data_IF_845914984958
#
_entry.id   IF_845914984958
#
_cell.length_a   1.000
_cell.length_b   1.000
_cell.length_c   1.000
_cell.angle_alpha   90.00
_cell.angle_beta   90.00
_cell.angle_gamma   90.00
#
_symmetry.space_group_name_H-M   'P 1'
#
loop_
_entity.id
_entity.type
_entity.pdbx_description
1 polymer ?
#
# COMPACT_ATOMS: atom_id res chain seq x y z
N UNK A 1 -2.83 19.32 -2.24
CA UNK A 1 -3.46 17.90 -1.25
C UNK A 1 -4.85 16.92 -1.65
N UNK A 2 -4.85 16.46 -2.33
CA UNK A 2 -6.22 15.26 -2.59
C UNK A 2 -6.65 14.60 -1.57
N UNK A 3 -7.91 13.98 -1.40
CA UNK A 3 -8.62 13.36 -0.45
C UNK A 3 -8.76 12.27 -0.85
N UNK A 4 -8.27 11.10 0.25
CA UNK A 4 -8.76 10.09 0.24
C UNK A 4 -9.54 9.41 1.81
N UNK A 5 -10.68 8.43 1.45
CA UNK A 5 -11.28 7.63 2.44
C UNK A 5 -11.39 6.41 2.65
N UNK A 6 -11.22 5.76 3.61
CA UNK A 6 -10.59 4.19 3.23
C UNK A 6 -12.40 3.95 4.14
N UNK A 7 -13.02 2.54 3.90
CA UNK A 7 -14.40 1.78 4.18
C UNK A 7 -13.23 0.48 4.78
N UNK A 8 -14.38 0.21 5.01
CA UNK A 8 -14.19 -1.21 5.50
C UNK A 8 -15.58 -2.44 5.78
N UNK A 9 -15.59 -3.76 5.05
CA UNK A 9 -16.70 -4.35 5.24
C UNK A 9 -15.84 -5.51 5.72
N UNK A 10 -16.69 -5.70 7.12
CA UNK A 10 -16.59 -7.18 7.37
C UNK A 10 -17.77 -8.31 7.13
N UNK A 11 -17.43 -9.32 6.59
CA UNK A 11 -17.80 -10.58 6.26
C UNK A 11 -17.84 -12.10 6.81
N UNK A 12 -18.49 -13.12 6.96
CA UNK A 12 -18.20 -14.36 7.02
C UNK A 12 -17.63 -15.33 6.23
N UNK A 13 -17.38 -15.64 5.67
CA UNK A 13 -16.50 -16.62 5.19
C UNK A 13 -16.71 -18.02 5.56
N UNK A 14 -17.15 -19.16 4.79
CA UNK A 14 -16.69 -20.74 5.04
C UNK A 14 -15.34 -21.24 4.94
N UNK A 15 -14.84 -21.41 5.82
CA UNK A 15 -13.30 -21.73 5.77
C UNK A 15 -13.13 -23.27 4.96
N UNK A 16 -12.33 -23.19 3.70
CA UNK A 16 -12.15 -23.63 2.53
C UNK A 16 -11.90 -25.45 3.30
N UNK A 17 -12.12 -25.64 4.43
CA UNK A 17 -11.97 -27.19 5.05
C UNK A 17 -13.55 -27.28 5.40
N UNK A 18 -13.67 -28.36 5.39
CA UNK A 18 -15.50 -28.56 6.17
C UNK A 18 -15.45 -28.92 7.84
N UNK A 19 -14.20 -28.52 8.18
CA UNK A 19 -13.91 -28.42 9.62
C UNK A 19 -13.56 -27.11 10.22
N UNK A 20 -14.04 -26.48 9.03
CA UNK A 20 -13.31 -24.92 9.67
C UNK A 20 -15.00 -24.24 9.56
N UNK A 21 -15.09 -23.71 10.94
CA UNK A 21 -16.16 -22.96 11.11
C UNK A 21 -16.21 -21.22 10.69
N UNK A 22 -17.09 -20.46 10.35
CA UNK A 22 -17.24 -19.46 9.91
C UNK A 22 -15.89 -18.76 10.47
N UNK A 23 -15.12 -18.06 9.48
CA UNK A 23 -14.44 -17.04 9.56
C UNK A 23 -14.72 -15.35 9.85
N UNK A 24 -14.48 -14.38 10.07
CA UNK A 24 -14.35 -13.23 10.05
C UNK A 24 -13.50 -12.59 8.77
N UNK A 25 -13.71 -12.27 7.94
CA UNK A 25 -12.65 -11.50 6.88
C UNK A 25 -13.16 -10.11 6.63
N UNK A 26 -12.22 -9.58 6.81
CA UNK A 26 -12.68 -7.94 6.45
C UNK A 26 -11.60 -7.31 5.02
N UNK A 27 -12.46 -6.39 4.17
CA UNK A 27 -12.12 -5.99 3.11
C UNK A 27 -11.68 -4.52 3.40
N UNK A 28 -10.81 -3.65 2.88
CA UNK A 28 -10.85 -2.42 2.94
C UNK A 28 -10.89 -1.98 1.45
N UNK A 29 -11.51 -0.73 1.39
CA UNK A 29 -11.36 -0.16 -0.14
C UNK A 29 -10.97 1.57 -0.01
N UNK A 30 -10.35 1.77 -0.91
CA UNK A 30 -9.87 3.55 -0.53
C UNK A 30 -10.85 3.69 -1.85
N UNK A 31 -11.21 4.99 -1.44
CA UNK A 31 -11.92 6.07 -2.35
C UNK A 31 -11.14 7.48 -2.50
N UNK A 32 -10.75 7.59 -3.38
CA UNK A 32 -9.92 9.22 -4.35
C UNK A 32 -11.22 9.76 -4.02
N UNK A 33 -10.91 11.19 -4.75
CA UNK A 33 -11.54 12.43 -5.10
C UNK A 33 -12.51 12.22 -6.06
N UNK A 34 -11.70 11.63 -6.93
CA UNK A 34 -12.48 11.55 -8.31
C UNK A 34 -13.57 10.52 -8.52
N UNK A 35 -13.47 9.91 -7.83
CA UNK A 35 -15.18 8.91 -7.70
C UNK A 35 -14.26 7.50 -7.77
N UNK A 36 -12.85 7.18 -7.99
CA UNK A 36 -12.12 5.93 -8.27
C UNK A 36 -11.97 5.64 -6.64
N UNK A 37 -12.01 4.05 -6.72
CA UNK A 37 -11.95 3.54 -5.40
C UNK A 37 -11.18 2.04 -6.03
N UNK A 38 -10.29 1.30 -5.03
CA UNK A 38 -9.51 0.20 -5.34
C UNK A 38 -9.33 -0.24 -3.68
N UNK A 39 -9.38 -2.12 -3.95
CA UNK A 39 -9.61 -2.64 -2.78
C UNK A 39 -8.08 -2.82 -2.59
N UNK A 40 -7.65 -2.78 -0.78
CA UNK A 40 -6.48 -2.57 -0.49
C UNK A 40 -6.63 -3.51 -0.27
N UNK A 41 -5.02 -4.74 -0.68
CA UNK A 41 -4.80 -6.42 -0.01
C UNK A 41 -4.85 -6.28 1.38
N UNK A 42 -4.03 -5.03 2.21
CA UNK A 42 -4.09 -5.53 3.68
C UNK A 42 -4.37 -3.92 4.28
N UNK A 43 -4.98 -3.76 5.05
CA UNK A 43 -5.27 -1.95 5.92
C UNK A 43 -3.69 -2.25 6.26
N UNK A 44 -2.52 -1.94 5.76
CA UNK A 44 -1.40 -1.54 6.14
C UNK A 44 -0.33 -0.42 5.28
N UNK A 45 0.96 -0.26 5.54
CA UNK A 45 1.79 1.02 4.68
C UNK A 45 1.78 0.70 3.52
N UNK A 46 2.55 -0.67 3.38
CA UNK A 46 2.73 -0.86 1.68
C UNK A 46 1.50 -1.26 0.85
N UNK A 47 0.27 -1.71 1.19
CA UNK A 47 -0.90 -2.07 0.34
C UNK A 47 -1.59 -0.31 0.42
N UNK A 48 -1.29 0.81 1.20
CA UNK A 48 -1.99 1.92 0.97
C UNK A 48 -1.00 2.95 -0.03
N UNK A 49 0.39 2.40 0.14
CA UNK A 49 1.96 3.17 -1.29
C UNK A 49 1.72 2.65 -2.28
N UNK A 50 0.96 1.49 -2.58
CA UNK A 50 1.14 0.56 -4.12
C UNK A 50 0.02 1.78 -4.20
N UNK A 51 -1.08 0.98 -3.80
CA UNK A 51 -2.40 1.53 -4.46
C UNK A 51 -2.12 3.04 -4.78
N UNK A 52 -2.06 4.06 -3.81
CA UNK A 52 -1.83 5.74 -4.25
C UNK A 52 -0.76 5.71 -5.15
N UNK A 53 0.55 4.98 -4.85
CA UNK A 53 1.44 5.72 -6.43
C UNK A 53 0.73 4.65 -8.09
N UNK A 54 -0.08 3.79 -7.79
CA UNK A 54 -0.43 3.05 -9.13
C UNK A 54 -1.79 3.85 -9.77
N UNK A 55 -2.05 4.94 -8.42
CA UNK A 55 -2.94 5.92 -8.72
C UNK A 55 -2.46 7.03 -9.68
N UNK A 56 -1.31 7.45 -9.29
CA UNK A 56 -1.06 8.73 -9.36
C UNK A 56 0.79 8.09 -11.13
N UNK A 57 0.29 7.31 -11.71
CA UNK A 57 0.45 6.73 -12.70
C UNK A 57 2.00 5.85 -12.77
N UNK A 58 2.11 5.03 -11.30
CA UNK A 58 3.00 4.50 -11.08
C UNK A 58 2.77 3.15 -11.65
N UNK A 59 3.54 2.08 -11.85
CA UNK A 59 3.17 0.63 -12.04
C UNK A 59 3.99 -0.40 -11.60
N UNK A 60 3.69 -1.27 -11.11
CA UNK A 60 4.41 -2.55 -10.94
C UNK A 60 5.23 -3.26 -12.20
N UNK A 61 6.02 -3.62 -12.20
CA UNK A 61 7.21 -4.10 -12.80
C UNK A 61 8.27 -5.41 -12.39
N UNK A 62 8.39 -5.96 -12.72
CA UNK A 62 8.82 -7.22 -12.91
C UNK A 62 10.69 -7.00 -13.30
N UNK A 63 11.48 -7.17 -12.90
CA UNK A 63 13.29 -6.83 -13.28
C UNK A 63 13.69 -8.00 -12.95
N UNK A 64 14.75 -8.36 -13.78
CA UNK A 64 15.94 -9.35 -13.65
C UNK A 64 16.69 -9.03 -12.89
N UNK A 65 17.30 -9.51 -11.54
CA UNK A 65 18.66 -9.56 -11.29
C UNK A 65 19.46 -9.71 -10.86
N UNK A 66 19.83 -11.08 -11.89
CA UNK A 66 20.64 -12.20 -11.67
C UNK A 66 20.22 -13.51 -12.83
N UNK A 67 20.84 -14.28 -12.53
CA UNK A 67 20.55 -15.66 -13.32
C UNK A 67 19.19 -16.66 -12.80
N UNK A 68 18.09 -16.13 -13.12
CA UNK A 68 16.86 -16.83 -12.67
C UNK A 68 16.45 -15.74 -11.47
N UNK A 69 16.99 -14.93 -11.24
CA UNK A 69 16.42 -14.07 -9.81
C UNK A 69 15.58 -13.14 -10.75
N UNK A 70 14.71 -12.62 -10.18
CA UNK A 70 13.36 -11.59 -10.69
C UNK A 70 12.64 -10.84 -9.16
N UNK A 71 12.90 -9.30 -9.49
CA UNK A 71 12.50 -8.36 -7.92
C UNK A 71 10.94 -7.82 -8.76
N UNK A 72 10.22 -7.09 -7.96
CA UNK A 72 9.07 -6.45 -8.15
C UNK A 72 9.12 -4.97 -7.75
N UNK A 73 9.35 -3.53 -9.03
CA UNK A 73 9.60 -2.71 -8.27
C UNK A 73 8.41 -1.56 -8.81
N UNK A 74 8.16 -0.42 -8.34
CA UNK A 74 7.38 0.17 -8.90
C UNK A 74 8.44 1.37 -9.55
N UNK A 75 7.74 1.67 -11.18
CA UNK A 75 8.30 2.70 -11.92
C UNK A 75 7.26 3.49 -12.43
N UNK A 76 7.45 4.63 -12.87
CA UNK A 76 7.27 5.52 -13.79
C UNK A 76 8.09 5.91 -14.68
N UNK A 77 7.70 6.65 -16.06
CA UNK A 77 8.74 7.56 -16.49
C UNK A 77 9.72 7.82 -16.44
N UNK A 78 10.26 8.91 -15.27
CA UNK A 78 11.65 9.34 -15.16
C UNK A 78 12.15 8.66 -13.66
N UNK A 79 11.39 7.61 -13.02
CA UNK A 79 12.07 7.03 -11.85
C UNK A 79 11.43 5.55 -11.71
N UNK A 80 12.38 4.83 -10.49
CA UNK A 80 11.86 4.03 -9.98
C UNK A 80 11.90 3.63 -8.37
N UNK A 81 11.23 2.99 -7.62
CA UNK A 81 11.26 2.43 -6.48
C UNK A 81 11.04 1.13 -6.37
N UNK A 82 12.40 0.30 -5.24
CA UNK A 82 12.49 -1.19 -5.06
C UNK A 82 11.86 -1.08 -3.57
N UNK A 83 10.34 -1.92 -3.15
CA UNK A 83 10.09 -2.10 -1.85
C UNK A 83 11.04 -3.60 -1.42
N UNK A 84 11.49 -3.40 -0.61
CA UNK A 84 12.44 -5.10 0.47
C UNK A 84 11.53 -5.17 1.57
N UNK A 85 11.28 -6.73 2.04
CA UNK A 85 10.06 -6.39 2.86
C UNK A 85 10.95 -7.50 3.95
N UNK A 86 10.96 -6.94 4.96
CA UNK A 86 11.94 -7.42 6.04
C UNK A 86 10.90 -7.51 7.35
N UNK A 87 10.67 -8.91 7.42
CA UNK A 87 9.68 -9.27 8.22
C UNK A 87 8.10 -8.34 8.66
N UNK A 88 8.26 -7.66 9.66
CA UNK A 88 7.66 -6.44 10.14
C UNK A 88 7.73 -4.93 9.52
N UNK A 89 9.13 -5.13 8.66
CA UNK A 89 9.47 -3.77 8.27
C UNK A 89 9.40 -3.76 6.71
N UNK A 90 9.86 -2.73 6.07
CA UNK A 90 9.84 -2.46 4.81
C UNK A 90 10.52 -1.49 4.55
N UNK A 91 11.70 -1.63 3.53
CA UNK A 91 12.85 -1.02 3.06
C UNK A 91 12.08 -0.55 1.89
N UNK A 92 12.11 1.28 1.23
CA UNK A 92 11.70 1.59 0.03
C UNK A 92 13.11 2.30 -0.48
N UNK A 93 13.69 1.54 -1.60
CA UNK A 93 14.82 2.06 -2.00
C UNK A 93 15.20 2.86 -3.28
N UNK A 94 15.49 4.04 -3.25
CA UNK A 94 15.61 4.22 -4.92
C UNK A 94 17.49 4.29 -5.11
N UNK A 95 17.60 5.40 -6.05
CA UNK A 95 19.01 4.81 -6.61
C UNK A 95 19.93 6.22 -5.10
N UNK A 96 19.01 7.37 -4.73
CA UNK A 96 19.91 8.10 -3.96
C UNK A 96 19.02 7.85 -3.08
N UNK A 97 17.82 7.46 -2.37
CA UNK A 97 17.75 7.43 -1.34
C UNK A 97 17.10 6.11 -0.99
N UNK A 98 17.17 6.22 0.59
CA UNK A 98 16.77 5.26 1.22
C UNK A 98 15.79 5.13 2.55
N UNK A 99 14.48 4.74 2.81
CA UNK A 99 13.44 5.01 3.32
C UNK A 99 13.36 3.14 4.40
N UNK A 100 13.12 3.22 5.62
CA UNK A 100 13.23 1.66 6.16
C UNK A 100 12.17 2.52 7.17
N UNK A 101 11.03 1.77 7.28
CA UNK A 101 9.63 1.72 8.11
C UNK A 101 8.90 0.55 8.28
N UNK A 102 7.85 0.33 9.68
CA UNK A 102 6.89 -0.02 9.83
C UNK A 102 6.30 -0.59 9.18
N UNK A 103 6.03 -2.13 8.71
CA UNK A 103 4.70 -2.28 7.73
C UNK A 103 2.92 -2.04 8.37
N UNK A 104 3.11 -1.76 9.71
CA UNK A 104 1.60 -2.03 10.73
C UNK A 104 2.14 -0.95 11.31
N UNK A 105 0.99 -0.26 12.07
CA UNK A 105 0.82 1.18 12.93
C UNK A 105 -0.44 0.65 13.87
N UNK A 106 -0.53 0.60 15.23
CA UNK A 106 -1.61 0.84 16.00
C UNK A 106 -2.06 1.74 15.89
N UNK A 107 -1.53 3.05 15.79
CA UNK A 107 -2.28 4.29 15.30
C UNK A 107 -2.63 4.57 13.74
N UNK A 108 -4.15 4.53 13.33
CA UNK A 108 -4.33 5.10 12.15
C UNK A 108 -3.84 6.58 11.52
N UNK A 109 -3.39 7.44 12.43
CA UNK A 109 -3.01 8.81 12.27
C UNK A 109 -1.08 8.79 11.91
N UNK A 110 -0.62 7.71 12.28
CA UNK A 110 0.86 7.13 12.37
C UNK A 110 1.20 6.62 11.47
N UNK A 111 0.12 5.73 10.68
CA UNK A 111 -0.21 4.95 9.25
C UNK A 111 -0.08 5.73 8.34
N UNK A 112 -0.59 6.90 8.28
CA UNK A 112 -1.00 7.67 6.97
C UNK A 112 -0.01 9.07 7.21
N UNK A 113 0.32 9.21 8.12
CA UNK A 113 1.74 9.99 8.12
C UNK A 113 2.98 9.81 7.79
N UNK A 114 2.94 8.35 8.31
CA UNK A 114 4.04 7.58 7.18
C UNK A 114 4.17 7.11 5.99
N UNK A 115 2.53 6.82 5.40
CA UNK A 115 2.37 6.62 4.39
C UNK A 115 2.44 8.10 3.43
N UNK A 116 2.37 9.06 3.25
CA UNK A 116 2.83 10.27 3.23
C UNK A 116 4.23 10.92 3.04
N UNK A 117 4.78 10.26 4.14
CA UNK A 117 6.40 10.56 4.10
C UNK A 117 6.82 9.34 2.74
N UNK A 118 6.62 8.18 2.52
CA UNK A 118 6.86 8.18 1.52
C UNK A 118 6.65 8.17 0.16
N UNK A 119 5.57 8.63 0.11
CA UNK A 119 4.74 8.73 -0.88
C UNK A 119 5.44 10.57 -1.49
N UNK A 120 5.97 11.33 -0.29
CA UNK A 120 6.34 12.51 -1.06
C UNK A 120 7.60 12.45 -1.10
N UNK A 121 8.84 11.90 -0.23
CA UNK A 121 10.23 11.52 -0.16
C UNK A 121 10.28 10.52 -1.44
N UNK A 122 9.72 9.93 -1.83
CA UNK A 122 10.44 8.74 -2.77
C UNK A 122 9.27 8.71 -4.39
N UNK A 123 7.82 8.69 -4.11
CA UNK A 123 7.61 8.82 -5.50
C UNK A 123 7.56 10.31 -5.98
N UNK A 124 7.80 11.25 -5.13
CA UNK A 124 7.35 12.80 -5.35
C UNK A 124 5.72 12.89 -5.83
N UNK A 125 5.09 12.54 -5.23
CA UNK A 125 3.60 12.61 -5.52
C UNK A 125 3.04 12.98 -3.78
N UNK A 126 2.28 14.51 -4.67
CA UNK A 126 1.57 14.82 -3.27
C UNK A 126 1.00 15.07 -2.18
N UNK A 127 1.00 15.05 -0.61
CA UNK A 127 0.43 14.26 0.32
C UNK A 127 -0.84 14.10 0.25
N UNK A 128 -1.39 12.88 0.41
CA UNK A 128 -2.89 13.32 0.99
C UNK A 128 -3.32 13.60 2.02
N UNK A 129 -4.76 13.97 2.29
CA UNK A 129 -5.15 14.03 3.09
C UNK A 129 -6.68 12.69 3.22
N UNK A 130 -6.16 11.64 4.20
CA UNK A 130 -6.23 10.14 4.25
C UNK A 130 -7.23 10.49 5.70
N UNK A 131 -8.54 9.94 5.21
CA UNK A 131 -9.37 9.60 6.81
C UNK A 131 -10.07 8.14 6.48
N UNK A 132 -10.61 7.67 7.75
CA UNK A 132 -11.57 6.43 7.52
C UNK A 132 -12.93 7.05 7.15
N UNK A 133 -13.62 6.22 6.60
CA UNK A 133 -14.98 6.77 6.31
C UNK A 133 -15.59 6.28 7.73
N UNK A 134 -16.42 6.68 8.39
CA UNK A 134 -17.59 6.52 9.47
C UNK A 134 -18.78 6.28 9.23
N UNK A 135 -19.20 4.95 8.58
CA UNK A 135 -20.62 4.65 8.62
C UNK A 135 -21.26 5.21 9.34
#
# INVERSE_FOLDING_TARGET
MPRAAISSQAFLVEGGCNACGLKNTETFTIHFEDQRSEVLEAFDLPSLVQTIAQKNGWREAVIPVGIGDEEIILKNETAQVKPIYLGDQIVYQTDDQRLQVNKTFEINEELFKQVNEVLVQLFKIEPYEIKLAID
#
